data_IF_017424164809
#
_entry.id   IF_017424164809
#
_cell.length_a   1.000
_cell.length_b   1.000
_cell.length_c   1.000
_cell.angle_alpha   90.00
_cell.angle_beta   90.00
_cell.angle_gamma   90.00
#
_symmetry.space_group_name_H-M   'P 1'
#
loop_
_entity.id
_entity.type
_entity.pdbx_description
1 polymer ?
#
# COMPACT_ATOMS: atom_id res chain seq x y z
N UNK A 1 5.42 1.32 23.53
CA UNK A 1 4.12 0.41 22.96
C UNK A 1 3.43 0.61 21.55
N UNK A 2 2.63 1.76 21.78
CA UNK A 2 1.79 1.86 20.79
C UNK A 2 2.41 2.14 19.18
N UNK A 3 3.42 2.32 18.69
CA UNK A 3 4.37 2.31 17.61
C UNK A 3 5.19 1.33 17.05
N UNK A 4 4.97 0.82 18.17
CA UNK A 4 5.24 -0.68 17.68
C UNK A 4 4.33 -1.61 17.30
N UNK A 5 3.16 -1.58 17.86
CA UNK A 5 1.79 -2.15 17.35
C UNK A 5 1.47 -1.46 16.20
N UNK A 6 1.83 -0.74 16.21
CA UNK A 6 1.45 0.41 14.47
C UNK A 6 2.25 -0.53 13.65
N UNK A 7 3.99 -0.17 14.01
CA UNK A 7 4.86 -1.43 13.13
C UNK A 7 4.61 -2.52 12.74
N UNK A 8 4.20 -3.36 13.72
CA UNK A 8 3.44 -4.80 13.39
C UNK A 8 2.73 -4.82 12.66
N UNK A 9 1.49 -3.92 12.87
CA UNK A 9 0.22 -3.90 11.94
C UNK A 9 0.71 -4.01 10.77
N UNK A 10 0.75 -2.14 10.45
CA UNK A 10 1.64 -1.98 9.32
C UNK A 10 2.37 -3.08 8.17
N UNK A 11 3.30 -3.79 9.38
CA UNK A 11 4.08 -4.62 8.10
C UNK A 11 3.58 -5.51 7.74
N UNK A 12 2.54 -6.44 8.73
CA UNK A 12 1.72 -7.10 8.03
C UNK A 12 0.29 -7.06 7.30
N UNK A 13 0.04 -5.93 7.14
CA UNK A 13 -0.53 -5.20 6.46
C UNK A 13 0.41 -5.23 4.65
N UNK A 14 1.41 -4.86 4.53
CA UNK A 14 2.19 -5.12 3.39
C UNK A 14 2.55 -6.49 2.96
N UNK A 15 3.04 -7.05 3.90
CA UNK A 15 3.58 -8.51 3.82
C UNK A 15 2.28 -9.36 3.05
N UNK A 16 1.05 -8.97 3.74
CA UNK A 16 -0.29 -9.81 3.58
C UNK A 16 -0.37 -9.63 1.64
N UNK A 17 -0.45 -8.06 1.68
CA UNK A 17 -0.51 -7.44 -0.01
C UNK A 17 0.22 -7.97 -0.76
N UNK A 18 1.59 -8.48 -0.26
CA UNK A 18 2.65 -8.25 -1.30
C UNK A 18 2.52 -10.24 -1.51
N UNK A 19 2.30 -10.97 -0.49
CA UNK A 19 2.01 -12.59 -0.38
C UNK A 19 0.65 -12.69 -1.21
N UNK A 20 -0.05 -12.03 -1.35
CA UNK A 20 -1.84 -12.25 -2.41
C UNK A 20 -1.10 -11.63 -3.50
N UNK A 21 -0.51 -10.91 -3.78
CA UNK A 21 0.15 -10.89 -5.25
C UNK A 21 0.84 -11.91 -5.78
N UNK A 22 1.93 -12.50 -5.05
CA UNK A 22 2.67 -13.35 -5.36
C UNK A 22 2.19 -14.79 -5.93
N UNK A 23 0.69 -14.93 -4.76
CA UNK A 23 0.27 -15.95 -5.27
C UNK A 23 -0.53 -15.76 -6.02
N UNK A 24 -0.58 -14.85 -6.85
CA UNK A 24 -1.90 -15.08 -7.73
C UNK A 24 -2.99 -14.86 -8.12
N UNK A 25 -3.42 -14.40 -6.08
CA UNK A 25 -4.84 -14.20 -5.94
C UNK A 25 -5.03 -12.81 -6.64
N UNK A 26 -4.07 -11.99 -5.66
CA UNK A 26 -4.49 -10.72 -6.53
C UNK A 26 -4.00 -9.98 -7.36
N UNK A 27 -4.03 -8.62 -8.13
CA UNK A 27 -3.14 -7.83 -9.40
C UNK A 27 -3.04 -6.43 -8.58
N UNK A 28 -1.95 -6.29 -9.50
CA UNK A 28 -1.16 -5.02 -9.16
C UNK A 28 -2.67 -4.04 -8.95
N UNK A 29 -3.48 -4.19 -9.45
CA UNK A 29 -4.57 -2.84 -9.67
C UNK A 29 -6.09 -3.25 -8.80
N UNK A 30 -5.84 -4.20 -8.00
CA UNK A 30 -6.50 -4.85 -7.12
C UNK A 30 -7.31 -3.76 -6.23
N UNK A 31 -8.41 -3.52 -5.62
CA UNK A 31 -8.96 -2.08 -4.38
C UNK A 31 -7.82 -2.75 -3.37
N UNK A 32 -8.14 -4.39 -3.16
CA UNK A 32 -7.61 -4.83 -1.41
C UNK A 32 -6.70 -4.93 -1.70
N UNK A 33 -5.33 -4.85 -2.56
CA UNK A 33 -3.64 -4.53 -2.46
C UNK A 33 -3.34 -3.12 -2.41
N UNK A 34 -4.17 -2.14 -3.06
CA UNK A 34 -3.62 -1.07 -3.12
C UNK A 34 -4.48 -0.28 -1.84
N UNK A 35 -5.24 -0.70 -1.44
CA UNK A 35 -5.32 0.07 0.16
C UNK A 35 -4.63 -0.79 0.99
N UNK A 36 -4.42 -2.33 1.12
CA UNK A 36 -3.88 -2.57 2.20
C UNK A 36 -2.32 -2.15 1.69
N UNK A 37 -1.46 -2.00 1.24
CA UNK A 37 -0.16 -1.40 0.71
C UNK A 37 -0.25 0.21 0.81
N UNK A 38 -1.02 0.81 0.64
CA UNK A 38 -1.18 1.93 0.98
C UNK A 38 -1.16 2.81 2.38
N UNK A 39 -2.20 1.79 3.11
CA UNK A 39 -2.26 2.06 4.58
C UNK A 39 -1.06 1.50 5.77
N UNK A 40 -0.96 0.76 4.85
CA UNK A 40 0.46 -0.26 5.69
C UNK A 40 1.56 0.68 5.79
N UNK A 41 1.99 0.88 4.53
CA UNK A 41 3.67 1.71 4.41
C UNK A 41 3.03 3.03 4.71
N UNK A 42 1.61 3.77 5.02
CA UNK A 42 1.34 4.79 5.65
C UNK A 42 2.10 5.20 7.58
N UNK A 43 1.36 3.64 8.01
CA UNK A 43 1.90 3.25 9.27
C UNK A 43 3.37 3.57 9.38
N UNK A 44 4.27 2.43 8.66
CA UNK A 44 5.22 2.13 8.87
C UNK A 44 6.24 3.46 8.34
N UNK A 45 5.73 4.60 7.91
CA UNK A 45 6.00 6.01 7.41
C UNK A 45 5.66 7.09 9.42
N UNK A 46 5.05 7.30 9.76
CA UNK A 46 4.88 7.69 10.63
C UNK A 46 6.07 6.79 12.14
N UNK A 47 5.68 5.60 11.98
CA UNK A 47 6.81 4.81 12.75
C UNK A 47 8.15 5.57 12.23
N UNK A 48 8.78 5.36 11.25
CA UNK A 48 9.92 5.69 10.33
C UNK A 48 10.45 7.25 10.95
N UNK A 49 9.15 8.05 10.71
CA UNK A 49 9.13 9.83 11.38
C UNK A 49 9.81 9.34 12.70
N UNK A 50 9.00 8.47 13.82
CA UNK A 50 9.09 8.82 14.97
C UNK A 50 10.60 8.69 15.57
N UNK A 51 11.08 7.32 14.46
CA UNK A 51 12.31 6.48 14.56
C UNK A 51 13.85 7.25 13.84
N UNK A 52 13.21 8.49 13.66
CA UNK A 52 14.15 9.45 12.63
C UNK A 52 14.98 8.80 11.38
N UNK A 53 14.43 7.54 11.03
CA UNK A 53 14.81 7.00 9.83
C UNK A 53 14.42 7.34 8.35
N UNK A 54 15.36 8.25 8.28
CA UNK A 54 15.52 8.84 6.85
C UNK A 54 14.91 8.17 5.96
N UNK A 55 16.15 6.88 5.39
CA UNK A 55 15.75 6.33 4.33
C UNK A 55 14.10 5.65 4.55
N UNK A 56 13.43 4.82 5.36
CA UNK A 56 12.64 4.15 5.98
C UNK A 56 11.57 5.21 5.37
N UNK A 57 11.44 5.98 6.06
CA UNK A 57 10.74 7.73 5.65
C UNK A 57 9.91 7.55 4.08
N UNK A 58 11.39 8.02 3.15
CA UNK A 58 11.01 8.00 1.98
C UNK A 58 10.81 6.86 0.82
N UNK A 59 10.97 5.26 1.25
CA UNK A 59 10.78 4.28 0.96
C UNK A 59 9.33 4.69 1.04
N UNK A 60 8.54 4.62 2.27
CA UNK A 60 7.31 4.25 2.80
C UNK A 60 6.53 5.22 2.05
N UNK A 61 6.85 6.34 2.06
CA UNK A 61 6.20 7.74 0.96
C UNK A 61 6.18 6.99 -0.16
N UNK A 62 7.70 6.12 -0.91
CA UNK A 62 7.21 6.48 -2.06
C UNK A 62 6.26 5.20 -2.61
N UNK A 63 6.03 3.93 -1.66
CA UNK A 63 5.19 3.12 -1.62
C UNK A 63 3.45 3.67 -1.91
N UNK A 64 3.42 4.52 -0.62
CA UNK A 64 2.11 5.18 -0.94
C UNK A 64 1.78 5.71 -2.29
N UNK A 65 3.04 6.22 -2.45
CA UNK A 65 2.60 7.64 -3.49
C UNK A 65 2.29 6.92 -4.71
N UNK A 66 2.87 5.64 -5.27
CA UNK A 66 2.76 4.50 -5.96
C UNK A 66 1.89 3.73 -5.84
N UNK A 67 1.06 3.36 -4.64
CA UNK A 67 -0.22 3.14 -4.77
C UNK A 67 -1.54 3.53 -4.83
N UNK A 68 -1.03 5.54 -4.80
CA UNK A 68 -2.13 5.97 -5.24
C UNK A 68 -2.07 6.60 -6.54
N UNK A 69 -1.29 6.35 -7.10
CA UNK A 69 -0.97 6.17 -8.85
C UNK A 69 -1.63 4.86 -9.43
N UNK A 70 -1.37 3.95 -8.63
CA UNK A 70 -2.70 2.59 -8.68
C UNK A 70 -3.68 2.78 -8.68
N UNK A 71 -4.25 3.51 -7.53
CA UNK A 71 -5.67 3.81 -7.55
C UNK A 71 -6.02 4.27 -8.63
N UNK A 72 -5.47 5.68 -9.35
CA UNK A 72 -5.99 6.81 -10.02
C UNK A 72 -6.19 5.57 -11.04
N UNK A 73 -5.28 4.95 -11.99
CA UNK A 73 -5.25 3.77 -12.88
C UNK A 73 -6.12 2.33 -12.65
N UNK A 74 -6.68 1.88 -11.67
CA UNK A 74 -8.01 1.42 -11.07
C UNK A 74 -8.79 2.05 -11.36
N UNK A 75 -9.46 3.25 -11.38
CA UNK A 75 -10.43 3.71 -11.37
C UNK A 75 -10.79 4.14 -13.22
N UNK A 76 -9.43 3.98 -13.67
CA UNK A 76 -9.97 5.06 -14.93
C UNK A 76 -10.13 3.50 -15.96
N UNK A 77 -9.43 2.48 -15.32
CA UNK A 77 -9.33 1.38 -16.06
C UNK A 77 -11.17 0.91 -15.88
N UNK A 78 -12.03 0.44 -14.99
CA UNK A 78 -13.31 0.68 -14.83
C UNK A 78 -14.45 1.47 -15.23
N UNK A 79 -13.83 2.69 -15.70
CA UNK A 79 -14.49 3.50 -15.99
C UNK A 79 -14.67 3.30 -17.73
N UNK A 80 -13.48 2.67 -17.72
CA UNK A 80 -13.35 2.44 -19.92
C UNK A 80 -14.59 1.45 -19.97
N UNK A 81 -14.09 0.14 -19.38
CA UNK A 81 -14.61 -0.88 -18.98
C UNK A 81 -16.42 -0.83 -19.22
N UNK A 82 -17.33 0.10 -17.81
CA UNK A 82 -18.69 0.63 -17.79
C UNK A 82 -18.83 1.65 -19.59
N UNK A 83 -18.29 2.29 -20.03
CA UNK A 83 -18.46 2.64 -21.31
C UNK A 83 -18.45 1.78 -23.02
N UNK A 84 -18.31 0.52 -22.61
CA UNK A 84 -18.12 -0.23 -23.74
C UNK A 84 -19.18 -1.47 -23.54
N UNK A 85 -19.72 -1.07 -22.27
CA UNK A 85 -21.12 -1.75 -22.23
C UNK A 85 -22.43 -0.89 -22.84
#
# INVERSE_FOLDING_TARGET
MLFQVLSVVGALMVLTAYALIQSGIWRELDAGYLALNIIGSLLLGVVAIEDQRVGFILLEFAWAGLGCIGVVRAIKARKTADAVL
#
